data_IF_673137776968
#
_entry.id   IF_673137776968
#
_cell.length_a   1.000
_cell.length_b   1.000
_cell.length_c   1.000
_cell.angle_alpha   90.00
_cell.angle_beta   90.00
_cell.angle_gamma   90.00
#
_symmetry.space_group_name_H-M   'P 1'
#
loop_
_entity.id
_entity.type
_entity.pdbx_description
1 polymer ?
#
# COMPACT_ATOMS: atom_id res chain seq x y z
N UNK A 1 -18.33 -22.12 15.75
CA UNK A 1 -16.75 -21.11 14.82
C UNK A 1 -17.40 -20.14 14.63
N UNK A 2 -16.58 -18.81 14.85
CA UNK A 2 -16.89 -17.41 14.23
C UNK A 2 -16.17 -16.82 13.23
N UNK A 3 -16.19 -15.98 12.52
CA UNK A 3 -15.17 -15.58 11.24
C UNK A 3 -15.31 -14.21 11.16
N UNK A 4 -14.53 -13.48 10.72
CA UNK A 4 -14.26 -11.76 11.03
C UNK A 4 -13.27 -11.74 9.91
N UNK A 5 -13.14 -10.16 9.60
CA UNK A 5 -13.30 -9.77 8.57
C UNK A 5 -13.00 -8.22 8.41
N UNK A 6 -12.01 -7.43 8.53
CA UNK A 6 -11.95 -6.29 8.58
C UNK A 6 -10.77 -5.13 7.72
N UNK A 7 -11.02 -4.06 7.00
CA UNK A 7 -10.43 -3.24 6.34
C UNK A 7 -9.56 -2.48 7.80
N UNK A 8 -8.03 -1.94 7.39
CA UNK A 8 -7.27 -1.44 8.63
C UNK A 8 -6.83 -0.32 7.64
N UNK A 9 -6.83 0.96 7.70
CA UNK A 9 -5.82 2.11 6.63
C UNK A 9 -4.89 2.35 6.75
N UNK A 10 -4.60 1.60 8.13
CA UNK A 10 -3.05 1.83 8.37
C UNK A 10 -2.85 0.91 9.08
N UNK A 11 -1.15 1.18 9.65
CA UNK A 11 -0.63 -0.15 10.84
C UNK A 11 -0.95 0.50 12.18
N UNK A 12 -1.43 1.52 12.17
CA UNK A 12 -1.81 2.17 13.69
C UNK A 12 -3.25 1.79 13.85
N UNK A 13 -4.27 1.46 12.50
CA UNK A 13 -5.86 0.83 12.76
C UNK A 13 -5.70 -0.36 13.18
N UNK A 14 -4.92 -0.94 12.26
CA UNK A 14 -4.67 -2.22 12.37
C UNK A 14 -3.34 -2.91 13.67
N UNK A 15 -3.32 -1.68 14.46
CA UNK A 15 -2.39 -2.42 16.24
C UNK A 15 -3.21 -1.74 16.77
N UNK A 16 -4.45 -0.78 16.55
CA UNK A 16 -5.67 -1.00 17.77
C UNK A 16 -6.88 -1.67 17.49
N UNK A 17 -6.83 -2.27 16.24
CA UNK A 17 -7.62 -3.58 16.83
C UNK A 17 -7.67 -4.79 17.05
N UNK A 18 -6.01 -4.82 17.43
CA UNK A 18 -5.48 -5.98 18.14
C UNK A 18 -6.30 -5.73 19.30
N UNK A 19 -6.31 -4.65 20.08
CA UNK A 19 -6.85 -4.13 21.32
C UNK A 19 -8.17 -3.89 21.58
N UNK A 20 -9.18 -4.57 20.60
CA UNK A 20 -10.28 -4.42 20.11
C UNK A 20 -11.26 -6.26 21.36
N UNK A 21 -10.22 -7.00 20.97
CA UNK A 21 -10.10 -8.24 21.35
C UNK A 21 -9.80 -7.97 23.30
N UNK A 22 -9.30 -6.76 23.82
CA UNK A 22 -8.89 -6.63 25.03
C UNK A 22 -10.23 -5.61 25.09
N UNK A 23 -11.31 -6.14 26.58
CA UNK A 23 -12.04 -5.47 27.09
C UNK A 23 -11.86 -3.75 26.98
N UNK A 24 -12.67 -3.04 27.36
CA UNK A 24 -12.64 -1.85 27.65
C UNK A 24 -11.69 -1.46 29.77
N UNK A 25 -12.32 -2.46 30.18
CA UNK A 25 -11.33 -2.43 31.17
C UNK A 25 -9.98 -2.11 31.57
N UNK A 26 -9.11 -2.50 30.49
CA UNK A 26 -7.90 -1.87 30.89
C UNK A 26 -7.71 -0.47 30.76
N UNK A 27 -8.16 0.33 30.57
CA UNK A 27 -8.77 1.45 30.75
C UNK A 27 -8.75 2.41 31.97
N UNK A 28 -9.23 1.57 32.90
CA UNK A 28 -10.74 1.96 33.74
C UNK A 28 -9.27 2.57 35.13
N UNK A 29 -9.73 3.98 35.29
CA UNK A 29 -9.34 4.47 36.23
C UNK A 29 -7.98 5.05 35.73
N UNK A 30 -7.60 5.09 34.99
CA UNK A 30 -6.16 5.64 34.24
C UNK A 30 -6.69 6.77 33.47
N UNK A 31 -6.38 8.08 33.79
CA UNK A 31 -6.82 9.23 33.51
C UNK A 31 -5.86 9.55 32.13
N UNK A 32 -5.55 8.58 31.21
CA UNK A 32 -5.18 8.64 30.07
C UNK A 32 -5.85 9.05 28.58
N UNK A 33 -5.90 10.03 28.24
CA UNK A 33 -6.65 10.49 26.98
C UNK A 33 -6.89 9.90 25.47
N UNK A 34 -6.90 10.38 24.90
CA UNK A 34 -7.01 9.76 23.45
C UNK A 34 -5.43 9.41 22.63
N UNK A 35 -4.71 10.01 23.47
CA UNK A 35 -3.31 9.37 23.41
C UNK A 35 -3.02 7.72 23.82
N UNK A 36 -3.88 7.22 24.57
CA UNK A 36 -3.55 5.86 25.06
C UNK A 36 -3.78 4.44 23.86
N UNK A 37 -4.92 5.06 23.19
CA UNK A 37 -5.28 4.13 21.92
C UNK A 37 -3.67 4.19 21.07
N UNK A 38 -3.02 5.17 20.46
CA UNK A 38 -2.16 5.10 20.20
C UNK A 38 -0.51 4.51 20.71
N UNK A 39 -0.37 4.25 22.48
CA UNK A 39 0.42 4.13 22.90
C UNK A 39 0.64 2.53 22.88
N UNK A 40 -0.87 1.79 22.81
CA UNK A 40 -0.83 0.52 22.19
C UNK A 40 -0.72 -0.26 20.87
N UNK A 41 -0.81 0.84 20.02
CA UNK A 41 -0.41 0.31 18.79
C UNK A 41 1.13 0.55 18.66
N UNK A 42 1.85 0.96 19.73
CA UNK A 42 3.23 0.67 19.94
C UNK A 42 4.06 -0.49 20.18
N UNK A 43 2.98 -1.44 20.63
CA UNK A 43 3.31 -2.94 21.34
C UNK A 43 4.51 -3.46 20.22
N UNK A 44 5.09 -4.21 20.40
CA UNK A 44 6.11 -4.92 19.81
C UNK A 44 5.80 -6.20 19.32
N UNK A 45 4.52 -6.34 18.73
CA UNK A 45 4.17 -7.71 18.15
C UNK A 45 4.93 -7.95 16.96
N UNK A 46 4.89 -9.54 16.25
CA UNK A 46 5.05 -9.59 15.32
C UNK A 46 4.26 -9.04 13.74
N UNK A 47 3.06 -8.71 14.23
CA UNK A 47 2.34 -7.88 13.50
C UNK A 47 2.16 -7.14 13.57
N UNK A 48 2.69 -5.80 14.55
CA UNK A 48 2.59 -4.98 14.43
C UNK A 48 4.12 -4.48 13.96
N UNK A 49 5.27 -5.32 14.17
CA UNK A 49 6.19 -5.15 12.98
C UNK A 49 6.22 -5.44 11.72
N UNK A 50 5.79 -6.78 11.13
CA UNK A 50 4.95 -6.61 9.97
C UNK A 50 4.66 -5.28 9.29
N UNK A 51 3.25 -4.55 10.33
CA UNK A 51 2.86 -3.88 9.13
C UNK A 51 3.88 -2.32 9.69
N UNK A 52 4.29 -2.10 9.93
CA UNK A 52 5.16 -1.37 10.08
C UNK A 52 6.50 -1.38 9.23
N UNK A 53 7.13 -1.72 8.95
CA UNK A 53 7.96 -2.16 7.99
C UNK A 53 7.26 -2.31 6.57
N UNK A 54 6.33 -2.22 6.29
CA UNK A 54 5.41 -2.30 4.95
C UNK A 54 5.23 -0.60 4.37
N UNK A 55 4.47 -0.31 6.00
CA UNK A 55 3.74 1.49 6.05
C UNK A 55 5.53 2.30 6.14
N UNK A 56 6.61 1.39 6.32
CA UNK A 56 7.77 2.61 6.19
C UNK A 56 7.75 3.24 4.55
N UNK A 57 7.88 2.30 3.80
CA UNK A 57 7.77 2.34 2.37
C UNK A 57 7.12 3.18 1.63
N UNK A 58 6.14 2.49 1.77
CA UNK A 58 4.84 2.91 0.64
C UNK A 58 3.66 2.99 1.81
N UNK A 59 2.52 3.77 1.31
CA UNK A 59 0.77 3.27 1.49
C UNK A 59 0.59 2.75 1.51
N UNK A 60 0.12 1.60 2.90
CA UNK A 60 -0.47 -0.34 2.89
C UNK A 60 -1.57 0.70 3.65
N UNK A 61 -3.04 -0.39 3.20
CA UNK A 61 -3.82 -1.00 3.92
C UNK A 61 -3.41 -2.48 4.66
N UNK A 62 -4.65 -2.95 5.24
CA UNK A 62 -4.38 -4.31 5.75
C UNK A 62 -5.52 -4.47 5.78
N UNK A 63 -6.17 -6.38 5.36
CA UNK A 63 -7.19 -7.02 5.23
C UNK A 63 -6.92 -7.76 6.32
N UNK A 64 -7.33 -8.01 7.46
CA UNK A 64 -7.46 -8.93 8.39
C UNK A 64 -9.16 -10.12 7.92
N UNK A 65 -8.35 -11.45 7.69
CA UNK A 65 -9.39 -12.44 8.08
C UNK A 65 -9.08 -13.42 9.11
N UNK A 66 -10.22 -13.84 9.87
CA UNK A 66 -9.90 -14.08 10.99
C UNK A 66 -11.34 -15.57 11.07
N UNK A 67 -10.48 -17.01 11.56
CA UNK A 67 -11.76 -17.40 12.34
C UNK A 67 -11.07 -18.32 13.48
N UNK A 68 -12.45 -18.15 14.17
CA UNK A 68 -11.91 -18.52 15.74
C UNK A 68 -13.04 -19.33 16.53
N UNK A 69 -12.76 -20.54 17.13
CA UNK A 69 -13.72 -21.13 17.88
C UNK A 69 -13.43 -21.32 19.61
N UNK A 70 -13.92 -21.23 20.36
CA UNK A 70 -13.85 -20.78 22.05
C UNK A 70 -14.57 -21.93 22.64
N UNK A 71 -13.91 -22.60 23.45
CA UNK A 71 -14.16 -24.16 24.21
C UNK A 71 -14.15 -23.43 25.84
N UNK A 72 -13.64 -22.77 26.37
CA UNK A 72 -13.30 -22.48 27.44
C UNK A 72 -13.34 -21.22 28.17
N UNK A 73 -13.95 -20.65 29.24
CA UNK A 73 -13.49 -19.35 29.50
C UNK A 73 -13.38 -19.31 31.75
N UNK A 74 -12.29 -19.00 31.48
CA UNK A 74 -11.90 -18.56 33.08
C UNK A 74 -11.80 -17.40 33.78
N UNK A 75 -12.47 -17.07 34.64
CA UNK A 75 -12.10 -15.43 35.27
C UNK A 75 -11.73 -15.57 36.60
N UNK A 76 -11.08 -14.66 36.82
CA UNK A 76 -10.64 -14.65 38.40
C UNK A 76 -11.32 -13.78 39.04
N UNK A 77 -11.93 -13.97 40.90
CA UNK A 77 -12.82 -13.45 41.48
C UNK A 77 -12.27 -11.82 41.28
N UNK A 78 -13.34 -11.35 41.85
CA UNK A 78 -13.20 -9.89 42.17
C UNK A 78 -12.26 -9.48 43.66
N UNK A 79 -11.24 -8.87 43.42
CA UNK A 79 -10.36 -9.20 44.33
C UNK A 79 -9.56 -10.06 44.77
N UNK A 80 -8.68 -10.67 43.95
CA UNK A 80 -8.26 -12.29 44.31
C UNK A 80 -6.84 -11.83 45.08
N UNK A 81 -6.72 -13.15 45.84
CA UNK A 81 -5.92 -13.40 46.84
C UNK A 81 -4.10 -12.91 45.64
N UNK A 82 -3.34 -12.34 46.14
CA UNK A 82 -1.80 -12.11 45.52
C UNK A 82 -0.75 -12.82 46.56
N UNK A 83 0.32 -12.99 45.85
CA UNK A 83 1.22 -13.60 46.24
C UNK A 83 1.95 -12.71 47.13
N UNK A 84 2.02 -13.61 48.55
CA UNK A 84 2.82 -12.79 49.17
C UNK A 84 3.87 -11.48 49.36
N UNK A 85 4.68 -12.01 48.47
CA UNK A 85 6.18 -11.37 47.57
C UNK A 85 5.35 -10.38 46.91
N UNK A 86 4.65 -10.28 46.06
CA UNK A 86 3.47 -9.27 45.88
C UNK A 86 3.06 -8.06 46.64
N UNK A 87 2.70 -8.68 47.97
CA UNK A 87 2.01 -7.92 48.41
C UNK A 87 3.14 -7.34 49.62
N UNK A 88 4.02 -7.89 49.88
CA UNK A 88 5.50 -7.29 50.53
C UNK A 88 6.09 -5.84 49.36
N UNK A 89 6.10 -6.57 48.38
CA UNK A 89 6.72 -4.98 47.67
C UNK A 89 5.87 -4.45 47.06
N UNK A 90 4.12 -4.28 47.41
CA UNK A 90 3.24 -3.36 47.63
C UNK A 90 2.93 -2.52 48.47
N UNK A 91 3.17 -3.18 49.33
CA UNK A 91 3.04 -2.58 50.95
C UNK A 91 4.66 -1.63 51.43
N UNK A 92 5.37 -2.16 50.54
CA UNK A 92 7.12 -1.28 50.59
C UNK A 92 6.95 0.23 49.88
N UNK A 93 5.86 0.01 49.10
CA UNK A 93 6.09 1.29 48.01
C UNK A 93 6.23 2.72 48.73
N UNK A 94 6.27 4.02 48.72
CA UNK A 94 6.38 5.48 49.17
C UNK A 94 4.99 5.27 48.95
N UNK A 95 4.31 6.42 50.14
CA UNK A 95 3.10 6.61 50.59
C UNK A 95 3.34 8.34 49.45
N UNK A 96 4.00 8.86 48.60
CA UNK A 96 3.92 9.48 47.65
C UNK A 96 5.28 9.38 46.63
N UNK A 97 4.33 9.45 45.50
CA UNK A 97 5.03 9.41 44.28
C UNK A 97 5.40 10.89 43.62
N UNK A 98 6.34 10.75 43.25
CA UNK A 98 7.59 11.71 43.02
C UNK A 98 8.99 11.22 42.08
N UNK A 99 9.57 12.12 41.83
CA UNK A 99 11.20 11.95 40.85
C UNK A 99 11.81 11.26 41.83
N UNK A 100 12.64 10.83 43.14
CA UNK A 100 12.87 10.67 44.12
C UNK A 100 12.18 9.08 44.20
N UNK A 101 10.97 9.03 44.05
CA UNK A 101 10.26 8.03 44.81
C UNK A 101 10.03 6.68 43.48
N UNK A 102 10.40 7.87 42.60
CA UNK A 102 9.43 6.78 40.85
C UNK A 102 10.16 5.28 40.71
N UNK A 103 11.47 5.37 40.90
CA UNK A 103 12.37 3.93 41.12
C UNK A 103 11.23 2.66 41.60
N UNK A 104 11.19 2.91 42.92
CA UNK A 104 10.25 2.06 43.55
C UNK A 104 9.07 1.72 42.89
N UNK A 105 7.99 2.42 42.46
CA UNK A 105 7.23 1.93 41.72
C UNK A 105 7.40 1.27 40.29
N UNK A 106 8.61 1.72 39.20
CA UNK A 106 9.07 0.91 38.63
C UNK A 106 9.56 -0.26 38.00
N UNK A 107 10.17 -0.53 39.55
CA UNK A 107 10.74 -1.71 40.16
C UNK A 107 9.59 -2.56 40.26
N UNK A 108 8.45 -2.18 40.76
CA UNK A 108 7.17 -3.11 40.57
C UNK A 108 6.66 -3.48 39.60
N UNK A 109 6.36 -2.36 38.62
CA UNK A 109 5.73 -2.26 37.58
C UNK A 109 6.62 -2.85 36.38
N UNK A 110 8.44 -3.07 36.86
CA UNK A 110 8.53 -4.05 35.84
C UNK A 110 8.81 -5.36 35.83
N UNK A 111 8.60 -5.97 36.63
CA UNK A 111 8.92 -7.28 37.51
C UNK A 111 7.08 -7.87 37.45
N UNK A 112 5.82 -7.28 37.49
CA UNK A 112 4.49 -7.59 37.17
C UNK A 112 3.95 -7.27 36.18
N UNK A 113 4.15 -6.21 35.75
CA UNK A 113 3.73 -5.31 34.85
C UNK A 113 2.74 -3.96 34.99
N UNK A 114 1.87 -3.75 34.15
CA UNK A 114 1.33 -2.60 34.00
C UNK A 114 -0.36 -3.17 34.52
N UNK A 115 -0.42 -4.25 34.14
CA UNK A 115 -2.14 -4.95 34.14
C UNK A 115 -1.75 -6.40 34.30
N UNK A 116 -3.34 -6.90 34.91
CA UNK A 116 -3.19 -8.19 35.16
C UNK A 116 -4.33 -9.11 34.07
N UNK A 117 -4.69 -9.90 34.43
CA UNK A 117 -5.47 -10.63 33.70
C UNK A 117 -6.56 -11.17 34.34
N UNK A 118 -7.64 -10.39 34.22
CA UNK A 118 -9.21 -11.26 34.53
C UNK A 118 -9.83 -11.91 34.22
N UNK A 119 -9.95 -12.29 32.91
CA UNK A 119 -10.58 -13.53 32.41
C UNK A 119 -9.62 -13.70 30.93
N UNK A 120 -10.07 -15.13 30.66
CA UNK A 120 -8.72 -15.98 29.41
C UNK A 120 -10.40 -16.20 28.98
N UNK A 121 -10.29 -16.58 27.70
CA UNK A 121 -11.05 -17.30 26.88
C UNK A 121 -10.20 -18.56 25.98
N UNK A 122 -9.70 -19.90 25.80
CA UNK A 122 -9.62 -20.83 25.40
C UNK A 122 -10.50 -21.59 24.45
N UNK A 123 -8.82 -21.50 23.17
CA UNK A 123 -9.86 -22.27 21.88
C UNK A 123 -8.87 -22.42 20.94
N UNK A 124 -9.06 -21.87 19.87
CA UNK A 124 -8.22 -21.83 18.86
C UNK A 124 -8.87 -20.56 17.89
N UNK A 125 -7.52 -19.90 16.93
CA UNK A 125 -7.44 -18.67 16.04
C UNK A 125 -6.71 -18.79 14.93
N UNK A 126 -7.08 -18.83 13.46
CA UNK A 126 -6.21 -18.53 12.43
C UNK A 126 -6.68 -17.05 11.90
N UNK A 127 -5.57 -16.39 12.24
CA UNK A 127 -5.64 -15.07 11.72
C UNK A 127 -4.57 -14.57 10.76
N UNK A 128 -5.44 -14.29 9.37
CA UNK A 128 -4.33 -14.02 8.20
C UNK A 128 -4.70 -12.19 8.23
N UNK A 129 -3.42 -11.67 7.87
CA UNK A 129 -3.54 -10.56 7.84
C UNK A 129 -2.62 -10.24 6.37
N UNK A 130 -3.22 -9.23 5.50
CA UNK A 130 -3.01 -9.00 3.69
C UNK A 130 -2.68 -8.08 3.81
N UNK A 131 -1.43 -7.42 3.44
CA UNK A 131 -0.93 -6.23 3.15
C UNK A 131 -1.22 -5.53 2.17
N UNK A 132 -2.13 -4.51 1.31
CA UNK A 132 -2.17 -4.27 0.42
C UNK A 132 -1.89 -2.86 0.10
N UNK A 133 -0.98 -2.32 -1.06
CA UNK A 133 -0.11 -1.19 -1.65
C UNK A 133 -1.51 -0.72 -2.13
N UNK A 134 -2.32 0.71 -1.18
CA UNK A 134 -3.23 1.41 -1.64
C UNK A 134 -2.91 1.56 -3.09
N UNK A 135 -1.95 2.30 -3.50
CA UNK A 135 -1.85 3.04 -4.82
C UNK A 135 -2.03 1.73 -6.40
N UNK A 136 -1.72 0.45 -5.82
CA UNK A 136 -1.85 -1.07 -6.57
C UNK A 136 -3.30 -0.90 -6.57
N UNK A 137 -3.91 -0.78 -5.88
CA UNK A 137 -5.55 -0.99 -5.82
C UNK A 137 -6.10 -0.18 -6.77
N UNK A 138 -5.71 1.07 -6.23
CA UNK A 138 -5.95 2.28 -7.08
C UNK A 138 -5.62 2.53 -8.59
N UNK A 139 -4.88 2.08 -9.15
CA UNK A 139 -4.17 1.99 -10.44
C UNK A 139 -4.87 0.76 -11.34
N UNK A 140 -5.27 -0.24 -10.55
CA UNK A 140 -6.70 -1.43 -10.73
C UNK A 140 -7.86 -1.22 -11.01
N UNK A 141 -8.10 -0.10 -10.60
CA UNK A 141 -10.10 0.51 -10.57
C UNK A 141 -10.43 -0.38 -9.63
N UNK A 142 -9.68 -0.84 -8.29
CA UNK A 142 -10.77 -1.34 -7.20
C UNK A 142 -10.84 -0.63 -6.32
N UNK A 143 -11.73 -0.82 -5.67
CA UNK A 143 -11.70 -0.17 -4.27
C UNK A 143 -10.76 -1.42 -2.95
N UNK A 144 -10.36 -0.77 -1.94
CA UNK A 144 -10.07 -1.59 -0.95
C UNK A 144 -10.96 -2.79 -0.13
N UNK A 145 -12.47 -2.47 -0.57
CA UNK A 145 -13.86 -3.30 -0.43
C UNK A 145 -13.91 -4.50 -1.50
N UNK A 146 -13.55 -3.84 -2.59
CA UNK A 146 -13.51 -5.17 -3.98
C UNK A 146 -12.44 -6.34 -3.55
N UNK A 147 -10.95 -6.04 -2.95
CA UNK A 147 -10.09 -6.47 -2.63
C UNK A 147 -10.63 -7.21 -1.66
N UNK A 148 -11.10 -7.12 -0.62
CA UNK A 148 -11.77 -7.62 0.38
C UNK A 148 -12.51 -8.74 0.56
N UNK A 149 -13.78 -8.44 -0.03
CA UNK A 149 -14.55 -9.12 -0.75
C UNK A 149 -14.22 -10.43 -1.66
N UNK A 150 -13.11 -10.08 -2.33
CA UNK A 150 -12.56 -10.99 -3.40
C UNK A 150 -11.66 -12.16 -2.33
N UNK A 151 -10.94 -11.96 -1.63
CA UNK A 151 -10.21 -12.08 -0.82
C UNK A 151 -10.96 -12.84 0.33
N UNK A 152 -12.00 -12.59 1.00
CA UNK A 152 -13.42 -13.38 1.71
C UNK A 152 -13.69 -14.27 0.64
N UNK A 153 -14.20 -14.48 -0.39
CA UNK A 153 -14.50 -15.19 -1.22
C UNK A 153 -13.46 -16.52 -1.57
N UNK A 154 -12.07 -16.31 -1.45
CA UNK A 154 -11.30 -17.27 -1.68
C UNK A 154 -11.03 -18.37 -0.64
N UNK A 155 -11.36 -17.23 0.38
CA UNK A 155 -11.24 -18.27 2.12
C UNK A 155 -12.50 -18.84 2.17
N UNK A 156 -13.60 -18.27 1.34
CA UNK A 156 -15.12 -19.06 1.75
C UNK A 156 -14.84 -20.33 0.81
N UNK A 157 -14.13 -20.58 -0.03
CA UNK A 157 -13.99 -22.17 -0.32
C UNK A 157 -13.78 -23.01 0.43
N UNK A 158 -13.64 -22.73 1.64
CA UNK A 158 -14.06 -23.53 2.73
C UNK A 158 -15.42 -23.94 3.92
N UNK A 159 -16.40 -23.14 3.55
CA UNK A 159 -17.82 -23.21 3.68
C UNK A 159 -17.16 -22.16 5.04
N UNK A 160 -16.20 -21.45 5.54
CA UNK A 160 -16.27 -20.40 6.74
C UNK A 160 -17.25 -19.03 6.55
N UNK A 161 -16.92 -18.58 5.42
CA UNK A 161 -17.58 -17.49 4.95
C UNK A 161 -18.84 -17.70 3.86
N UNK A 162 -19.99 -17.78 4.42
CA UNK A 162 -21.24 -18.30 3.93
C UNK A 162 -21.98 -17.31 2.43
N UNK A 163 -21.58 -15.89 2.29
CA UNK A 163 -21.53 -14.69 1.90
C UNK A 163 -21.35 -14.83 0.42
N UNK A 164 -20.45 -15.61 -0.12
CA UNK A 164 -19.59 -15.00 -1.18
C UNK A 164 -19.69 -15.97 -2.04
N UNK A 165 -20.23 -17.45 -2.16
CA UNK A 165 -20.62 -17.94 -3.61
C UNK A 165 -20.85 -17.53 -5.18
N UNK A 166 -21.88 -16.40 -5.09
CA UNK A 166 -21.87 -15.13 -6.09
C UNK A 166 -20.71 -14.64 -6.20
N UNK A 167 -19.77 -14.20 -5.63
CA UNK A 167 -18.99 -13.15 -5.72
C UNK A 167 -17.43 -14.32 -6.29
N UNK A 168 -17.16 -15.36 -5.98
CA UNK A 168 -16.07 -15.91 -6.59
C UNK A 168 -15.93 -15.66 -7.88
N UNK A 169 -16.92 -16.17 -9.03
CA UNK A 169 -16.72 -16.03 -10.54
C UNK A 169 -16.61 -14.66 -10.72
N UNK A 170 -17.00 -13.74 -10.60
CA UNK A 170 -16.68 -12.26 -10.41
C UNK A 170 -15.52 -12.00 -9.78
N UNK A 171 -14.62 -12.66 -8.76
CA UNK A 171 -13.61 -12.15 -8.43
C UNK A 171 -12.15 -12.71 -9.56
N UNK A 172 -12.55 -13.98 -9.95
CA UNK A 172 -11.67 -14.61 -10.82
C UNK A 172 -11.71 -14.06 -12.11
N UNK A 173 -12.48 -13.41 -12.54
CA UNK A 173 -12.82 -12.80 -13.96
C UNK A 173 -12.12 -11.48 -13.84
N UNK A 174 -12.17 -10.55 -12.51
CA UNK A 174 -11.53 -9.74 -12.25
C UNK A 174 -10.32 -9.51 -12.19
N UNK A 175 -9.78 -10.30 -11.55
CA UNK A 175 -8.26 -10.96 -10.89
C UNK A 175 -7.11 -11.29 -12.66
N UNK A 176 -8.05 -11.52 -13.15
CA UNK A 176 -7.69 -12.27 -15.11
C UNK A 176 -7.55 -10.98 -15.22
N UNK A 177 -8.83 -10.46 -15.65
CA UNK A 177 -8.67 -8.68 -16.39
C UNK A 177 -8.01 -7.96 -16.08
N UNK A 178 -8.28 -7.36 -14.95
CA UNK A 178 -7.53 -6.14 -14.32
C UNK A 178 -6.21 -6.75 -13.86
N UNK A 179 -5.95 -7.60 -12.97
CA UNK A 179 -4.33 -7.90 -12.24
C UNK A 179 -3.79 -8.86 -13.32
N UNK A 180 -4.39 -9.73 -14.23
CA UNK A 180 -3.64 -10.78 -14.94
C UNK A 180 -2.85 -12.05 -14.33
N UNK A 181 -3.79 -12.33 -13.07
CA UNK A 181 -3.29 -13.68 -11.88
C UNK A 181 -4.98 -14.48 -12.11
N UNK A 182 -4.81 -15.40 -11.80
CA UNK A 182 -6.39 -16.07 -11.40
C UNK A 182 -7.03 -16.02 -10.12
N UNK A 183 -6.02 -15.76 -9.04
CA UNK A 183 -6.79 -15.26 -7.61
C UNK A 183 -6.45 -14.03 -7.19
N UNK A 184 -7.15 -13.38 -6.25
CA UNK A 184 -6.25 -12.20 -5.61
C UNK A 184 -5.46 -12.38 -4.53
N UNK A 185 -5.36 -13.58 -4.05
CA UNK A 185 -4.75 -14.16 -2.91
C UNK A 185 -2.84 -14.86 -3.78
N UNK A 186 -2.65 -14.51 -5.13
CA UNK A 186 -1.76 -14.66 -6.02
C UNK A 186 -0.90 -13.05 -6.42
N UNK A 187 -1.65 -12.14 -6.54
CA UNK A 187 -1.88 -10.84 -6.32
C UNK A 187 -1.01 -10.17 -4.84
N UNK A 188 -2.01 -10.17 -4.23
CA UNK A 188 -1.34 -9.49 -2.81
C UNK A 188 -0.79 -10.63 -1.76
N UNK A 189 0.33 -11.22 -2.11
CA UNK A 189 0.99 -12.26 -1.26
C UNK A 189 1.57 -11.40 0.22
N UNK A 190 1.90 -10.31 0.27
CA UNK A 190 2.43 -10.12 1.49
C UNK A 190 1.49 -10.29 2.85
N UNK A 191 1.66 -11.46 3.57
CA UNK A 191 0.81 -11.80 4.49
C UNK A 191 1.22 -12.26 5.80
N UNK A 192 0.67 -11.94 6.79
CA UNK A 192 1.27 -12.13 8.42
C UNK A 192 -0.06 -13.63 8.51
N UNK A 193 0.51 -14.62 8.77
CA UNK A 193 -0.51 -15.64 9.25
C UNK A 193 -0.15 -15.95 10.44
N UNK A 194 -0.61 -16.54 11.42
CA UNK A 194 -1.03 -16.59 12.98
C UNK A 194 -2.22 -17.48 13.47
N UNK A 195 -1.43 -19.04 13.49
CA UNK A 195 -2.34 -20.43 14.60
C UNK A 195 -2.05 -19.98 15.90
N UNK A 196 -3.19 -19.74 16.73
CA UNK A 196 -3.15 -20.26 18.29
C UNK A 196 -4.09 -21.29 18.46
N UNK A 197 -3.78 -22.14 19.32
CA UNK A 197 -4.28 -23.61 19.61
C UNK A 197 -4.40 -24.35 18.53
N UNK A 198 -4.37 -25.80 18.64
CA UNK A 198 -4.49 -26.82 18.31
C UNK A 198 -2.63 -27.27 17.72
N UNK A 199 -2.93 -28.68 17.10
CA UNK A 199 -1.61 -29.19 16.56
C UNK A 199 -1.19 -28.76 14.88
N UNK A 200 -0.06 -28.27 14.99
CA UNK A 200 0.17 -28.10 13.74
C UNK A 200 1.41 -27.09 13.11
N UNK A 201 1.80 -26.23 12.27
CA UNK A 201 2.33 -25.20 12.59
C UNK A 201 1.71 -23.48 12.39
N UNK A 202 2.47 -22.91 13.30
CA UNK A 202 2.07 -21.68 14.02
C UNK A 202 1.95 -20.44 13.24
N UNK A 203 2.42 -20.37 12.01
CA UNK A 203 2.96 -19.78 11.54
C UNK A 203 2.31 -20.07 10.23
N UNK A 204 1.52 -21.19 9.36
CA UNK A 204 1.02 -21.60 8.57
C UNK A 204 -0.07 -20.89 7.59
N UNK A 205 -0.13 -20.64 6.60
CA UNK A 205 -1.15 -19.94 5.67
C UNK A 205 -2.70 -21.01 5.41
N UNK A 206 -3.14 -21.22 6.50
CA UNK A 206 -4.47 -21.93 6.46
C UNK A 206 -5.60 -21.54 6.09
N UNK A 207 -5.58 -20.35 5.76
CA UNK A 207 -6.78 -19.74 5.09
C UNK A 207 -6.62 -19.48 3.57
N UNK A 208 -5.40 -19.17 3.35
CA UNK A 208 -5.41 -19.24 1.83
C UNK A 208 -4.86 -20.42 0.98
N UNK A 209 -4.85 -20.50 -0.53
CA UNK A 209 -4.74 -21.98 -1.05
C UNK A 209 -2.60 -21.78 -1.68
N UNK A 210 -1.72 -22.38 -0.60
CA UNK A 210 -0.57 -22.58 -1.14
C UNK A 210 -0.56 -22.90 -2.60
N UNK A 211 0.43 -22.22 -3.40
CA UNK A 211 0.53 -22.65 -4.56
C UNK A 211 0.82 -24.22 -4.81
N UNK A 212 1.19 -24.98 -3.74
CA UNK A 212 1.70 -26.14 -3.87
C UNK A 212 0.72 -27.55 -3.88
N UNK A 213 -0.42 -27.19 -4.02
CA UNK A 213 -1.70 -28.34 -3.88
C UNK A 213 -1.79 -29.01 -2.89
N UNK A 214 -1.28 -28.94 -1.36
CA UNK A 214 -1.73 -29.28 -0.50
C UNK A 214 -3.13 -29.64 0.19
N UNK A 215 -3.58 -30.77 0.65
CA UNK A 215 -5.24 -30.64 1.17
C UNK A 215 -5.42 -30.10 1.45
N UNK A 216 -6.14 -28.77 1.84
CA UNK A 216 -6.31 -27.56 2.89
C UNK A 216 -7.13 -27.67 3.39
N UNK A 217 -8.46 -28.49 2.99
CA UNK A 217 -9.89 -28.61 3.79
C UNK A 217 -9.26 -29.86 4.75
N UNK A 218 -8.53 -30.44 4.60
CA UNK A 218 -7.95 -31.68 5.87
C UNK A 218 -7.22 -30.84 6.22
N UNK A 219 -5.99 -29.85 6.16
CA UNK A 219 -5.54 -28.84 7.12
C UNK A 219 -6.40 -28.54 8.11
N UNK A 220 -7.18 -28.22 7.64
CA UNK A 220 -8.28 -26.87 8.52
C UNK A 220 -9.43 -27.63 9.66
N UNK A 221 -9.49 -28.81 9.00
CA UNK A 221 -10.39 -30.04 9.77
C UNK A 221 -9.32 -30.56 10.61
N UNK A 222 -7.94 -30.92 10.59
CA UNK A 222 -7.53 -31.44 11.47
C UNK A 222 -6.86 -30.96 12.47
N UNK A 223 -6.93 -29.71 12.02
CA UNK A 223 -6.92 -28.31 12.90
C UNK A 223 -8.16 -28.24 14.16
N UNK A 224 -9.09 -28.29 13.96
CA UNK A 224 -10.45 -27.70 14.44
C UNK A 224 -10.63 -29.19 15.29
N UNK A 225 -10.41 -30.07 14.93
CA UNK A 225 -10.28 -31.58 15.35
C UNK A 225 -9.23 -31.66 17.04
N UNK A 226 -8.16 -30.52 17.10
CA UNK A 226 -7.23 -30.79 17.82
C UNK A 226 -7.58 -30.14 18.73
N UNK A 227 -8.16 -28.92 18.38
CA UNK A 227 -8.92 -27.37 19.14
C UNK A 227 -9.24 -27.70 20.77
N UNK A 228 -10.14 -28.86 20.97
CA UNK A 228 -10.36 -29.59 21.95
C UNK A 228 -9.63 -30.01 23.38
N UNK A 229 -8.36 -31.02 22.40
CA UNK A 229 -7.06 -30.99 23.67
C UNK A 229 -6.57 -30.42 23.70
N UNK A 230 -6.27 -29.55 22.84
CA UNK A 230 -5.18 -27.87 22.78
C UNK A 230 -5.66 -27.16 22.61
N UNK A 231 -6.19 -26.48 23.25
CA UNK A 231 -6.94 -25.47 23.44
C UNK A 231 -5.37 -24.31 23.88
N UNK A 232 -5.50 -22.71 23.16
CA UNK A 232 -4.45 -22.05 23.49
C UNK A 232 -5.46 -20.56 23.65
N UNK A 233 -5.33 -19.21 24.19
CA UNK A 233 -5.50 -18.10 24.62
C UNK A 233 -5.84 -17.37 23.64
N UNK A 234 -7.01 -17.47 22.88
CA UNK A 234 -7.59 -16.44 22.15
C UNK A 234 -8.24 -15.05 22.29
N UNK A 235 -8.24 -15.11 23.40
CA UNK A 235 -9.24 -13.74 23.85
C UNK A 235 -8.74 -13.69 25.43
N UNK A 236 -8.51 -12.44 25.90
CA UNK A 236 -8.27 -12.22 27.42
C UNK A 236 -9.11 -10.55 27.72
N UNK A 237 -8.82 -10.60 29.08
CA UNK A 237 -9.35 -9.05 29.64
C UNK A 237 -8.30 -8.78 30.89
N UNK A 238 -7.98 -7.97 30.47
CA UNK A 238 -6.76 -7.12 31.47
C UNK A 238 -7.43 -6.21 32.34
N UNK A 239 -7.19 -5.55 33.84
CA UNK A 239 -7.25 -4.98 34.34
C UNK A 239 -5.83 -4.07 34.74
N UNK A 240 -6.00 -2.75 35.02
CA UNK A 240 -4.59 -2.34 35.86
C UNK A 240 -4.48 -2.84 36.75
N UNK A 241 -3.37 -2.63 37.01
CA UNK A 241 -2.28 -3.60 37.98
C UNK A 241 -3.09 -2.87 39.34
N UNK A 242 -3.44 -1.55 39.53
CA UNK A 242 -3.67 -0.89 40.66
C UNK A 242 -4.99 -1.24 41.19
N UNK A 243 -5.52 -2.37 40.19
CA UNK A 243 -6.85 -2.71 41.07
C UNK A 243 -6.50 -4.02 41.40
N UNK A 244 -5.88 -4.64 41.34
CA UNK A 244 -5.90 -5.82 41.66
C UNK A 244 -5.87 -6.33 43.15
N UNK A 245 -6.01 -5.36 43.95
CA UNK A 245 -6.35 -5.21 45.62
C UNK A 245 -7.62 -4.02 45.62
N UNK A 246 -8.71 -4.41 46.06
CA UNK A 246 -10.08 -3.93 46.37
C UNK A 246 -9.21 -2.81 47.51
N UNK A 247 -8.79 -2.71 48.41
CA UNK A 247 -8.64 -1.57 49.77
C UNK A 247 -8.10 -0.51 49.22
N UNK A 248 -8.93 0.87 49.06
CA UNK A 248 -8.38 2.26 48.62
C UNK A 248 -7.33 2.20 49.78
N UNK A 249 -6.29 2.76 49.26
CA UNK A 249 -5.12 3.24 49.78
C UNK A 249 -4.36 4.40 48.93
N UNK A 250 -3.71 4.97 49.43
CA UNK A 250 -2.55 6.38 49.03
C UNK A 250 -1.79 5.34 48.26
N UNK A 251 -1.40 4.80 48.62
CA UNK A 251 -0.31 3.52 47.60
C UNK A 251 -0.67 3.30 46.14
N UNK A 252 -2.34 2.95 46.18
CA UNK A 252 -3.27 2.75 45.27
C UNK A 252 -3.43 3.76 44.07
N UNK A 253 -3.34 4.85 44.13
CA UNK A 253 -3.84 5.98 43.63
C UNK A 253 -2.42 6.21 43.66
N UNK A 254 -1.25 5.93 44.05
CA UNK A 254 -0.03 6.51 43.27
C UNK A 254 0.83 5.65 42.59
N UNK A 255 0.10 4.03 42.15
CA UNK A 255 0.76 3.39 41.38
C UNK A 255 -0.10 3.32 40.24
N UNK A 256 -1.82 3.79 40.07
CA UNK A 256 -2.47 4.45 38.99
C UNK A 256 -1.37 5.56 38.59
N UNK A 257 -1.04 6.70 38.94
CA UNK A 257 0.00 7.26 38.23
C UNK A 257 0.85 7.19 37.71
N UNK A 258 1.56 6.43 39.05
CA UNK A 258 2.99 6.17 38.16
C UNK A 258 3.03 4.73 36.91
N UNK A 259 1.75 3.55 37.24
CA UNK A 259 1.59 2.67 35.48
C UNK A 259 0.79 3.58 34.29
N UNK A 260 -0.10 4.70 34.67
CA UNK A 260 0.29 6.03 33.68
C UNK A 260 1.21 6.37 32.45
N UNK A 261 2.01 7.16 33.95
CA UNK A 261 3.42 7.93 33.14
C UNK A 261 4.04 6.69 32.42
N UNK A 262 4.20 5.52 32.70
CA UNK A 262 5.16 4.51 32.11
C UNK A 262 4.79 4.40 30.67
N UNK A 263 3.76 4.06 30.56
CA UNK A 263 2.37 3.44 29.28
C UNK A 263 2.95 4.80 28.64
N UNK A 264 2.65 5.81 28.87
CA UNK A 264 3.04 7.17 28.41
C UNK A 264 4.30 7.41 27.69
N UNK A 265 5.74 7.03 28.52
CA UNK A 265 7.07 6.91 28.43
C UNK A 265 7.41 5.86 27.01
N UNK A 266 6.60 4.47 27.22
CA UNK A 266 7.13 3.33 26.51
C UNK A 266 5.96 3.38 25.14
N UNK A 267 5.60 4.68 25.18
CA UNK A 267 4.72 4.94 24.17
C UNK A 267 5.43 4.86 22.66
N UNK A 268 5.81 4.14 21.87
CA UNK A 268 5.94 4.56 21.01
C UNK A 268 5.58 4.96 19.71
N UNK A 269 5.92 6.62 19.68
CA UNK A 269 5.55 7.45 18.92
C UNK A 269 6.10 7.40 17.07
N UNK A 270 5.48 6.37 16.50
CA UNK A 270 5.52 5.90 15.15
C UNK A 270 5.68 7.96 13.89
N UNK A 271 6.88 6.97 13.43
CA UNK A 271 7.15 8.76 13.07
C UNK A 271 6.20 8.72 11.65
N UNK A 272 5.28 10.04 11.20
CA UNK A 272 4.89 10.14 9.72
C UNK A 272 5.88 9.42 8.94
N UNK A 273 5.73 9.16 7.91
CA UNK A 273 6.37 8.41 6.88
C UNK A 273 6.68 9.81 6.22
N UNK A 274 7.62 10.12 4.97
CA UNK A 274 7.63 11.12 3.89
C UNK A 274 6.44 11.39 3.21
N UNK A 275 5.91 13.00 2.95
CA UNK A 275 5.24 12.68 1.75
C UNK A 275 5.06 13.54 0.48
N UNK A 276 6.46 13.07 0.28
CA UNK A 276 7.17 14.28 -1.20
C UNK A 276 6.18 14.32 -2.24
N UNK A 277 5.28 14.00 -2.47
CA UNK A 277 4.26 14.24 -3.63
C UNK A 277 2.82 15.02 -3.22
N UNK A 278 2.56 15.08 -1.70
CA UNK A 278 1.72 15.62 -1.33
C UNK A 278 1.53 16.73 0.68
N UNK A 279 0.58 16.75 0.74
CA UNK A 279 0.61 17.51 2.10
C UNK A 279 0.49 16.26 3.39
N UNK A 280 1.75 16.76 4.07
CA UNK A 280 1.46 15.18 4.79
C UNK A 280 0.79 15.97 6.34
N UNK A 281 -0.69 15.32 6.64
CA UNK A 281 -1.80 15.70 7.54
C UNK A 281 -1.79 14.48 8.56
N UNK A 282 -1.86 14.97 9.68
CA UNK A 282 -1.36 13.99 10.93
C UNK A 282 -3.11 14.32 11.71
N UNK A 283 -3.30 13.27 12.13
CA UNK A 283 -4.66 13.09 12.68
C UNK A 283 -4.40 12.62 14.12
N UNK A 284 -4.26 12.81 15.47
CA UNK A 284 -3.71 11.90 16.30
C UNK A 284 -2.60 11.26 15.90
N UNK A 285 -2.71 10.02 16.57
CA UNK A 285 -1.10 8.74 15.63
C UNK A 285 -1.74 9.17 14.16
N UNK A 286 -2.69 9.10 13.39
CA UNK A 286 -2.80 8.54 12.21
C UNK A 286 -1.93 9.69 11.10
N UNK A 287 -1.08 9.23 10.18
CA UNK A 287 -0.40 10.17 9.22
C UNK A 287 -0.99 9.85 8.05
N UNK A 288 -1.35 10.43 7.30
CA UNK A 288 -2.32 10.55 6.05
C UNK A 288 -1.38 11.45 5.08
N UNK A 289 -1.07 11.28 3.91
CA UNK A 289 -0.58 11.95 2.81
C UNK A 289 -1.98 12.43 1.81
N UNK A 290 -2.34 13.72 1.20
CA UNK A 290 -3.02 14.37 0.95
C UNK A 290 -2.53 14.87 -0.69
N UNK A 291 -3.16 14.53 -1.51
CA UNK A 291 -2.77 15.45 -2.74
C UNK A 291 -3.91 15.76 -3.54
N UNK A 292 -3.19 17.37 -3.97
CA UNK A 292 -4.59 18.04 -5.35
C UNK A 292 -5.27 16.69 -6.09
N UNK A 293 -6.06 16.82 -6.51
CA UNK A 293 -6.94 15.68 -7.36
C UNK A 293 -6.38 16.03 -9.11
N UNK A 294 -5.67 15.49 -9.84
CA UNK A 294 -5.53 16.02 -10.81
C UNK A 294 -5.80 14.53 -11.80
N UNK A 295 -5.67 15.32 -13.28
CA UNK A 295 -5.77 14.19 -13.82
C UNK A 295 -5.19 12.64 -14.21
N UNK A 296 -4.29 13.02 -13.03
CA UNK A 296 -2.90 11.72 -13.31
C UNK A 296 -2.99 11.15 -11.98
N UNK A 297 -4.01 11.64 -10.82
CA UNK A 297 -3.31 11.36 -9.22
C UNK A 297 -4.77 11.54 -8.54
N UNK A 298 -4.85 10.84 -8.07
CA UNK A 298 -6.32 11.02 -6.87
C UNK A 298 -5.84 11.67 -5.59
N UNK A 299 -6.65 12.01 -4.79
CA UNK A 299 -6.46 12.79 -3.68
C UNK A 299 -5.62 11.77 -2.66
N UNK A 300 -5.28 10.92 -2.88
CA UNK A 300 -4.27 10.01 -1.52
C UNK A 300 -2.74 9.66 -2.39
N UNK A 301 -2.46 10.63 -3.34
CA UNK A 301 -1.46 10.57 -3.92
C UNK A 301 -0.91 9.17 -5.10
N UNK A 302 -1.86 8.51 -5.41
CA UNK A 302 -1.95 7.41 -5.98
C UNK A 302 -2.38 7.89 -7.81
N UNK A 303 -1.40 7.27 -8.65
CA UNK A 303 -1.46 7.33 -10.33
C UNK A 303 -3.13 6.73 -10.28
N UNK A 304 -4.07 7.44 -11.13
CA UNK A 304 -5.01 6.99 -12.08
C UNK A 304 -4.86 5.83 -13.18
N UNK A 305 -3.78 6.00 -13.45
CA UNK A 305 -3.66 4.43 -14.64
C UNK A 305 -2.14 4.41 -14.51
N UNK A 306 -1.56 3.30 -14.82
CA UNK A 306 -0.65 2.61 -14.99
C UNK A 306 -0.25 3.34 -16.93
N UNK A 307 1.07 3.47 -17.22
CA UNK A 307 1.47 3.43 -19.10
C UNK A 307 0.74 4.95 -19.54
N UNK A 308 0.95 5.87 -18.47
CA UNK A 308 0.92 7.19 -18.67
C UNK A 308 1.80 7.73 -18.50
N UNK A 309 2.22 8.74 -19.55
CA UNK A 309 3.21 9.99 -19.48
C UNK A 309 3.01 11.12 -20.22
N UNK A 310 3.68 12.26 -20.70
CA UNK A 310 3.60 13.49 -21.22
C UNK A 310 4.80 13.15 -22.10
N UNK A 311 4.43 13.23 -23.57
CA UNK A 311 5.50 13.21 -24.82
C UNK A 311 5.60 14.73 -24.97
N UNK A 312 7.17 15.48 -25.30
CA UNK A 312 7.30 15.89 -25.63
C UNK A 312 8.25 15.39 -27.09
N UNK A 313 8.53 15.84 -28.29
CA UNK A 313 9.05 15.94 -29.76
C UNK A 313 10.10 17.27 -30.19
N UNK A 314 11.03 16.84 -30.35
CA UNK A 314 11.94 18.34 -31.01
C UNK A 314 12.40 17.95 -32.54
N UNK A 315 12.22 18.31 -33.61
CA UNK A 315 12.53 18.37 -34.72
C UNK A 315 14.00 19.11 -34.89
N UNK A 316 14.90 18.32 -35.22
CA UNK A 316 16.04 19.35 -34.85
C UNK A 316 16.52 19.76 -36.20
N UNK A 317 16.95 19.11 -37.32
CA UNK A 317 17.13 19.04 -38.59
C UNK A 317 17.24 18.30 -39.72
N UNK A 318 17.15 18.47 -40.90
CA UNK A 318 17.02 17.83 -42.18
C UNK A 318 18.24 17.77 -42.52
N UNK A 319 18.96 16.17 -43.54
CA UNK A 319 20.26 16.37 -44.15
C UNK A 319 20.17 15.68 -45.52
N UNK A 320 20.33 16.63 -46.96
CA UNK A 320 20.25 16.01 -47.82
C UNK A 320 18.81 15.77 -47.90
N UNK A 321 18.07 16.95 -47.88
CA UNK A 321 16.38 16.73 -48.37
C UNK A 321 16.09 17.02 -49.92
N UNK A 322 15.44 16.36 -50.68
CA UNK A 322 15.09 16.97 -52.03
C UNK A 322 14.12 17.55 -52.03
N UNK A 323 14.23 18.83 -52.71
CA UNK A 323 13.13 19.65 -53.62
C UNK A 323 12.59 19.25 -54.88
N UNK A 324 11.82 19.98 -55.86
CA UNK A 324 11.81 19.34 -56.69
C UNK A 324 12.77 19.85 -57.90
N UNK A 325 12.81 19.02 -58.90
CA UNK A 325 13.33 18.80 -60.09
C UNK A 325 12.32 19.53 -60.94
N UNK A 326 12.44 20.19 -61.54
CA UNK A 326 11.06 20.67 -62.44
C UNK A 326 12.43 21.15 -63.55
N UNK A 327 12.20 20.87 -64.58
CA UNK A 327 13.05 21.26 -65.72
C UNK A 327 14.35 21.60 -65.79
N UNK A 328 15.49 21.28 -65.56
CA UNK A 328 16.68 21.96 -65.81
C UNK A 328 17.02 22.47 -64.20
N UNK A 329 16.21 23.23 -63.39
CA UNK A 329 16.28 23.31 -62.40
C UNK A 329 16.37 22.08 -61.29
N UNK A 330 17.26 22.24 -60.55
CA UNK A 330 17.61 21.26 -58.94
C UNK A 330 17.09 22.24 -58.10
N UNK A 331 16.11 22.49 -57.72
CA UNK A 331 14.84 23.48 -56.65
C UNK A 331 15.86 22.51 -55.89
N UNK A 332 15.97 23.86 -54.70
CA UNK A 332 16.24 23.27 -53.30
C UNK A 332 14.88 23.20 -52.63
N UNK A 333 14.91 22.20 -51.29
CA UNK A 333 13.48 22.21 -50.35
C UNK A 333 13.30 23.36 -50.24
N UNK A 334 11.73 23.33 -49.89
CA UNK A 334 11.04 24.35 -49.03
C UNK A 334 10.85 23.87 -48.12
N UNK A 335 11.17 22.54 -46.99
CA UNK A 335 10.68 21.52 -46.23
C UNK A 335 10.62 22.20 -44.79
N UNK A 336 9.17 21.36 -44.83
CA UNK A 336 8.45 21.06 -43.33
C UNK A 336 8.03 20.33 -42.55
N UNK A 337 8.13 19.66 -41.32
CA UNK A 337 7.85 18.26 -40.74
C UNK A 337 6.56 18.49 -40.07
N UNK A 338 6.03 17.30 -40.50
CA UNK A 338 4.55 17.53 -39.42
C UNK A 338 4.95 15.93 -38.64
N UNK A 339 4.62 15.95 -37.56
CA UNK A 339 5.03 14.61 -36.96
C UNK A 339 3.17 14.53 -36.42
N UNK A 340 3.04 12.94 -36.75
CA UNK A 340 1.57 12.65 -36.08
C UNK A 340 1.83 11.45 -35.48
N UNK A 341 0.91 11.51 -34.09
CA UNK A 341 1.22 10.86 -32.83
C UNK A 341 -0.46 10.40 -33.00
N UNK A 342 -0.45 8.66 -32.64
CA UNK A 342 -1.21 8.14 -32.43
C UNK A 342 -2.42 8.76 -31.12
N UNK A 343 -3.86 9.15 -31.84
CA UNK A 343 -4.37 9.62 -31.00
C UNK A 343 -4.44 11.17 -30.64
N UNK A 344 -3.83 11.92 -31.34
CA UNK A 344 -3.21 13.18 -30.93
C UNK A 344 -3.55 14.06 -32.14
N UNK A 345 -3.78 15.14 -31.81
CA UNK A 345 -3.36 16.19 -32.99
C UNK A 345 -1.92 16.44 -33.98
N UNK A 346 -2.12 16.46 -35.11
CA UNK A 346 -0.72 16.85 -35.80
C UNK A 346 -0.27 18.00 -35.29
N UNK A 347 1.01 18.35 -35.36
CA UNK A 347 2.00 19.37 -35.62
C UNK A 347 2.86 19.35 -36.05
N UNK A 348 3.73 21.09 -36.77
CA UNK A 348 4.23 20.79 -38.04
C UNK A 348 5.16 21.87 -37.70
N UNK A 349 6.93 21.89 -37.99
CA UNK A 349 7.33 22.74 -37.81
C UNK A 349 6.69 23.77 -38.93
N UNK A 350 7.66 25.14 -38.54
CA UNK A 350 7.73 26.06 -40.06
C UNK A 350 8.47 25.71 -41.27
N UNK A 351 8.24 26.19 -42.29
CA UNK A 351 8.99 25.90 -43.26
C UNK A 351 9.98 26.44 -43.81
N UNK A 352 11.27 25.98 -43.70
CA UNK A 352 12.16 26.53 -44.29
C UNK A 352 12.53 26.67 -45.68
N UNK A 353 12.47 27.71 -46.37
CA UNK A 353 12.92 28.32 -47.65
C UNK A 353 14.23 27.38 -48.04
N UNK A 354 14.24 27.32 -49.51
CA UNK A 354 15.31 26.95 -50.14
C UNK A 354 16.60 26.35 -49.19
N UNK A 355 16.17 25.49 -49.18
CA UNK A 355 16.86 24.58 -48.28
C UNK A 355 17.44 23.28 -47.80
N UNK A 356 18.39 22.52 -48.70
CA UNK A 356 17.88 20.54 -48.34
C UNK A 356 18.76 20.71 -47.46
N UNK A 357 19.49 21.25 -46.02
CA UNK A 357 19.77 20.71 -44.91
C UNK A 357 19.24 21.85 -43.82
N UNK A 358 17.62 21.76 -43.74
CA UNK A 358 16.86 23.12 -42.69
C UNK A 358 17.22 22.91 -41.14
N UNK A 359 17.30 23.62 -40.74
CA UNK A 359 17.63 23.50 -38.99
C UNK A 359 16.52 24.48 -38.21
N UNK A 360 15.46 23.52 -38.07
CA UNK A 360 14.14 23.63 -37.44
C UNK A 360 14.34 23.79 -36.18
N UNK A 361 14.91 23.06 -34.87
CA UNK A 361 14.97 22.98 -33.74
C UNK A 361 13.81 23.48 -32.87
N UNK A 362 12.52 23.13 -33.36
CA UNK A 362 11.35 23.43 -33.09
C UNK A 362 10.24 22.12 -32.12
N UNK A 363 10.11 22.51 -31.17
CA UNK A 363 9.77 21.20 -30.11
C UNK A 363 8.55 21.28 -29.86
N UNK A 364 7.42 20.21 -30.07
CA UNK A 364 6.44 20.22 -30.00
C UNK A 364 5.70 19.51 -28.63
N UNK A 365 4.85 19.94 -28.42
CA UNK A 365 4.09 19.08 -26.63
C UNK A 365 3.06 18.15 -27.27
N UNK A 366 2.57 17.24 -27.21
CA UNK A 366 2.00 16.11 -27.55
C UNK A 366 0.99 15.78 -26.01
N UNK A 367 1.39 16.44 -24.66
CA UNK A 367 0.37 16.05 -23.66
C UNK A 367 0.84 14.40 -23.08
N UNK A 368 -0.52 14.41 -22.43
CA UNK A 368 -1.15 12.96 -22.13
C UNK A 368 -0.58 12.24 -23.43
N UNK A 369 0.09 11.03 -23.10
CA UNK A 369 0.25 9.80 -23.94
C UNK A 369 -0.12 8.87 -23.12
N UNK A 370 -0.26 7.43 -23.56
CA UNK A 370 -0.66 5.93 -23.42
C UNK A 370 0.73 5.17 -23.93
N UNK A 371 1.74 4.46 -22.98
CA UNK A 371 2.57 3.26 -23.70
C UNK A 371 1.90 2.20 -23.62
N UNK A 372 0.79 1.83 -22.82
CA UNK A 372 0.34 0.53 -22.72
C UNK A 372 -0.12 0.02 -24.71
N UNK A 373 0.33 -0.84 -24.72
CA UNK A 373 -0.05 -1.62 -26.10
C UNK A 373 0.72 -0.62 -27.11
N UNK A 374 1.91 0.29 -27.23
CA UNK A 374 3.06 1.24 -27.70
C UNK A 374 2.22 2.31 -28.48
N UNK A 375 3.03 2.99 -28.81
CA UNK A 375 2.57 4.75 -29.00
C UNK A 375 3.38 4.34 -30.52
N UNK A 376 2.59 5.00 -31.60
CA UNK A 376 3.25 5.34 -33.15
C UNK A 376 3.38 6.53 -33.45
N UNK A 377 4.30 7.19 -33.57
CA UNK A 377 5.23 8.20 -34.28
C UNK A 377 5.25 8.31 -35.77
N UNK A 378 4.78 9.48 -36.09
CA UNK A 378 5.23 9.26 -37.90
C UNK A 378 5.67 10.85 -37.97
N UNK A 379 6.83 11.09 -38.55
CA UNK A 379 7.01 12.26 -39.08
C UNK A 379 6.77 11.90 -40.83
N UNK A 380 6.41 13.12 -41.02
CA UNK A 380 6.24 13.10 -42.64
C UNK A 380 6.73 14.33 -43.19
N UNK A 381 7.89 14.44 -44.00
CA UNK A 381 8.38 15.56 -44.59
C UNK A 381 7.51 16.05 -46.31
N UNK A 382 7.38 17.35 -45.58
CA UNK A 382 6.60 17.33 -47.08
C UNK A 382 7.50 19.13 -47.76
N UNK A 383 7.43 19.11 -49.10
CA UNK A 383 7.87 20.29 -49.47
C UNK A 383 6.95 21.24 -50.00
N UNK A 384 7.07 22.38 -49.76
CA UNK A 384 5.90 23.39 -50.13
C UNK A 384 6.42 24.43 -51.30
N UNK A 385 5.47 24.28 -52.21
CA UNK A 385 5.17 24.87 -53.52
C UNK A 385 4.08 26.64 -53.30
N UNK A 386 4.18 27.13 -53.84
CA UNK A 386 3.71 28.18 -53.96
C UNK A 386 2.15 28.25 -54.60
N UNK A 387 1.60 26.59 -54.90
CA UNK A 387 0.44 27.09 -55.13
C UNK A 387 0.12 25.20 -54.30
N UNK A 388 1.08 24.22 -53.94
CA UNK A 388 0.76 22.83 -53.21
C UNK A 388 1.84 22.42 -52.68
N UNK A 389 1.42 21.73 -51.37
CA UNK A 389 2.70 20.91 -50.58
C UNK A 389 2.53 19.47 -51.35
N UNK A 390 3.66 19.03 -51.45
CA UNK A 390 4.15 18.03 -52.08
C UNK A 390 5.14 16.94 -50.87
N UNK A 391 3.83 15.77 -50.63
CA UNK A 391 4.74 14.95 -49.56
C UNK A 391 5.98 14.57 -50.50
N UNK A 392 7.11 14.34 -49.44
CA UNK A 392 8.26 14.20 -49.90
C UNK A 392 8.70 12.64 -49.26
N UNK A 393 8.29 12.50 -48.30
CA UNK A 393 8.29 10.83 -47.64
C UNK A 393 7.96 10.86 -46.37
N UNK A 394 7.89 9.62 -45.45
CA UNK A 394 7.83 9.33 -44.18
C UNK A 394 8.71 8.36 -43.12
N UNK A 395 8.72 8.49 -42.16
CA UNK A 395 9.01 7.01 -41.00
C UNK A 395 8.27 7.11 -40.24
N UNK A 396 7.59 6.23 -39.46
CA UNK A 396 7.11 5.98 -38.48
C UNK A 396 7.98 5.43 -37.58
N UNK A 397 8.07 5.58 -36.53
CA UNK A 397 8.60 5.29 -35.06
C UNK A 397 7.56 4.64 -33.94
N UNK A 398 7.88 3.30 -33.72
CA UNK A 398 7.05 2.94 -32.08
C UNK A 398 7.85 3.09 -30.97
N UNK A 399 7.37 4.11 -30.38
CA UNK A 399 7.48 4.64 -28.62
C UNK A 399 7.33 3.66 -27.96
N UNK A 400 8.24 3.18 -27.14
CA UNK A 400 8.30 1.83 -26.15
C UNK A 400 8.56 2.47 -25.21
N UNK A 401 9.38 3.47 -25.12
CA UNK A 401 10.47 3.86 -23.53
C UNK A 401 10.09 5.06 -22.99
N UNK A 402 10.05 5.58 -21.84
CA UNK A 402 10.02 6.56 -21.48
C UNK A 402 11.38 6.97 -20.60
N UNK A 403 11.63 7.97 -21.09
CA UNK A 403 12.82 8.68 -20.26
C UNK A 403 13.21 10.05 -19.83
N UNK A 404 13.10 10.29 -18.73
CA UNK A 404 14.00 12.08 -18.14
C UNK A 404 14.85 12.87 -19.14
N UNK A 405 15.48 12.24 -20.10
CA UNK A 405 15.95 12.43 -20.90
C UNK A 405 15.98 12.33 -22.31
N UNK A 406 16.49 13.62 -23.36
CA UNK A 406 15.45 13.57 -24.80
C UNK A 406 16.75 11.94 -25.38
N UNK A 407 15.79 11.50 -26.04
CA UNK A 407 16.39 10.53 -26.87
C UNK A 407 16.24 10.39 -28.21
N UNK A 408 17.54 10.69 -28.61
CA UNK A 408 17.93 10.84 -29.99
C UNK A 408 18.09 9.98 -30.91
N UNK A 409 17.29 10.32 -31.89
CA UNK A 409 16.88 9.39 -33.24
C UNK A 409 17.01 9.89 -34.83
N UNK A 410 17.34 9.30 -35.88
CA UNK A 410 16.90 9.62 -37.25
C UNK A 410 16.29 8.62 -38.02
N UNK A 411 14.94 9.55 -38.58
CA UNK A 411 14.21 9.41 -39.47
C UNK A 411 14.82 9.39 -41.04
N UNK A 412 14.87 8.46 -41.71
CA UNK A 412 15.21 8.23 -43.23
C UNK A 412 14.22 8.60 -43.94
N UNK A 413 14.39 9.30 -44.86
CA UNK A 413 13.13 9.47 -45.96
C UNK A 413 13.53 8.53 -47.03
N UNK A 414 12.56 7.82 -47.79
CA UNK A 414 12.39 7.21 -49.25
C UNK A 414 13.12 7.86 -49.71
N UNK A 415 12.83 9.31 -50.34
CA UNK A 415 13.45 9.63 -51.41
C UNK A 415 14.47 10.44 -51.20
N UNK A 416 15.36 10.42 -50.48
CA UNK A 416 16.56 11.15 -49.75
C UNK A 416 17.11 11.77 -48.72
N UNK A 417 17.95 12.11 -47.63
CA UNK A 417 18.10 12.75 -46.69
C UNK A 417 17.56 12.05 -45.48
N UNK A 418 17.56 12.73 -44.21
CA UNK A 418 16.78 12.35 -43.20
C UNK A 418 16.44 13.27 -42.47
N UNK A 419 15.74 12.89 -41.23
CA UNK A 419 15.64 14.08 -40.38
C UNK A 419 16.38 13.25 -38.94
N UNK A 420 17.09 14.12 -37.99
CA UNK A 420 17.44 14.30 -36.73
C UNK A 420 16.16 14.73 -35.80
N UNK A 421 15.47 14.20 -34.93
CA UNK A 421 15.21 14.69 -34.02
C UNK A 421 15.41 13.87 -32.56
N UNK A 422 14.56 14.19 -31.55
CA UNK A 422 14.82 13.92 -30.12
C UNK A 422 12.99 13.55 -29.61
N UNK A 423 13.30 13.21 -28.55
CA UNK A 423 11.98 13.30 -27.67
C UNK A 423 12.24 12.43 -26.79
N UNK A 424 11.00 12.76 -25.63
CA UNK A 424 11.22 12.44 -24.05
C UNK A 424 9.68 12.19 -23.58
N UNK A 425 9.37 11.20 -23.25
CA UNK A 425 8.15 11.13 -22.42
C UNK A 425 8.19 10.73 -20.76
N UNK A 426 8.01 11.84 -20.18
CA UNK A 426 8.39 11.73 -18.70
C UNK A 426 6.54 10.99 -17.94
N UNK A 427 7.08 9.97 -17.04
CA UNK A 427 5.62 9.40 -16.87
C UNK A 427 5.32 10.08 -15.82
N UNK A 428 3.69 10.36 -15.76
CA UNK A 428 2.70 10.71 -15.15
C UNK A 428 3.24 10.41 -13.42
N UNK A 429 3.45 11.52 -12.55
CA UNK A 429 3.54 11.43 -11.11
C UNK A 429 3.12 10.34 -10.49
N UNK A 430 4.22 9.29 -9.60
CA UNK A 430 3.73 8.05 -9.12
C UNK A 430 4.30 6.83 -9.96
N UNK A 431 4.52 7.01 -11.10
CA UNK A 431 4.78 6.85 -12.35
C UNK A 431 6.19 5.64 -12.56
N UNK A 432 6.61 5.10 -12.67
CA UNK A 432 8.14 4.36 -12.94
C UNK A 432 8.38 3.43 -13.87
N UNK A 433 9.49 3.09 -14.79
CA UNK A 433 9.69 1.79 -15.79
C UNK A 433 9.57 2.62 -16.93
N UNK A 434 10.16 1.58 -17.82
CA UNK A 434 10.28 1.98 -19.18
C UNK A 434 9.23 2.47 -19.87
N UNK A 435 8.39 1.84 -19.48
CA UNK A 435 6.80 2.00 -20.21
C UNK A 435 5.94 2.69 -19.02
N UNK A 436 6.66 3.59 -18.32
CA UNK A 436 4.97 3.75 -16.99
C UNK A 436 4.38 3.40 -16.33
N UNK A 437 4.53 1.98 -16.33
CA UNK A 437 3.76 1.05 -15.96
C UNK A 437 4.23 0.16 -14.30
N UNK A 438 5.01 1.13 -14.12
CA UNK A 438 5.42 0.36 -12.33
C UNK A 438 5.63 1.83 -11.31
N UNK A 439 4.31 1.19 -10.44
CA UNK A 439 4.87 2.29 -9.27
C UNK A 439 6.43 3.33 -8.59
N UNK A 440 6.54 4.04 -8.84
CA UNK A 440 7.44 4.49 -8.25
C UNK A 440 7.19 4.93 -6.86
N UNK A 441 8.36 4.35 -5.99
CA UNK A 441 8.37 4.55 -4.64
C UNK A 441 7.67 6.36 -4.46
N UNK A 442 7.37 6.53 -2.92
CA UNK A 442 7.07 7.76 -3.13
C UNK A 442 7.72 8.91 -3.05
#
# INVERSE_FOLDING_TARGET
MKTASKIHESSTSLAISQTEGITNDWKVGLSVGGRLSAAIGGSSSRLSEFAKTRSAFARYSFISQEVFSTYYRYRIKHCPEVTDEFDKLLKSLPTRYNSSTKAAFRQLIDVYGTHYITQVTLGGRIKDVTAIKSCEVAVSGLTKGDVKDCLDAEVSGTKFFTTARASASRCRSTARRQLHRNTFSEVFRERFSEVIGGVGDKDADLLFPNQNGGNRKQSIQSWINSLKANPDVVEYTLAPLHLVKCSKSQVRENLKVAIAEYILEKQSMDRCPSCPRGRLTRQGSQCTCSCPSSNFMNSECCPLKKGVGELTVNVIEGNGLRGDSFWFVTGQSDAYVVVKVQGKSSCRTRTIDNNNDPRWHYRMHFGTVSLLGGLDMTLEVHDQDWFWSRFTGSCTIRLDSASTRFISQICYVPKGGHIRYDYRIECAPGLGGPRCSELSPP
#
